data_IF_888033574155
#
_entry.id   IF_888033574155
#
_cell.length_a   1.000
_cell.length_b   1.000
_cell.length_c   1.000
_cell.angle_alpha   90.00
_cell.angle_beta   90.00
_cell.angle_gamma   90.00
#
_symmetry.space_group_name_H-M   'P 1'
#
loop_
_entity.id
_entity.type
_entity.pdbx_description
1 polymer ?
#
# COMPACT_ATOMS: atom_id res chain seq x y z
N UNK A 1 -7.78 -6.55 -22.52
CA UNK A 1 -7.57 -5.80 -21.53
C UNK A 1 -6.62 -4.68 -21.27
N UNK A 2 -7.69 -3.77 -20.34
CA UNK A 2 -6.82 -2.43 -20.86
C UNK A 2 -4.94 -2.47 -19.93
N UNK A 3 -4.02 -1.93 -20.64
CA UNK A 3 -3.01 -1.57 -20.00
C UNK A 3 -2.99 -1.16 -18.83
N UNK A 4 -1.99 -2.20 -18.12
CA UNK A 4 -2.06 -1.10 -16.17
C UNK A 4 -1.73 0.24 -16.82
N UNK A 5 -2.56 1.13 -15.99
CA UNK A 5 -2.63 2.27 -15.50
C UNK A 5 -1.05 2.46 -15.23
N UNK A 6 -0.25 3.85 -15.41
CA UNK A 6 1.07 3.94 -14.08
C UNK A 6 0.53 3.96 -12.62
N UNK A 7 1.48 3.39 -12.18
CA UNK A 7 0.84 3.03 -10.96
C UNK A 7 0.80 3.99 -10.37
N UNK A 8 -0.48 3.86 -9.25
CA UNK A 8 -0.59 5.00 -8.33
C UNK A 8 0.87 4.92 -7.12
N UNK A 9 1.46 6.22 -6.82
CA UNK A 9 2.56 6.39 -5.99
C UNK A 9 1.59 7.41 -4.60
N UNK A 10 2.16 6.67 -3.81
CA UNK A 10 1.58 6.95 -2.58
C UNK A 10 2.89 7.48 -1.14
N UNK A 11 3.14 8.21 -0.96
CA UNK A 11 4.02 8.65 0.38
C UNK A 11 3.20 7.59 1.82
N UNK A 12 3.73 6.99 2.22
CA UNK A 12 3.66 6.48 3.36
C UNK A 12 3.75 7.13 4.86
N UNK A 13 4.70 8.30 4.59
CA UNK A 13 4.79 8.81 5.77
C UNK A 13 3.80 10.40 6.18
N UNK A 14 2.74 10.86 5.13
CA UNK A 14 1.73 11.92 4.98
C UNK A 14 0.51 11.25 5.78
N UNK A 15 0.52 11.95 7.11
CA UNK A 15 -0.05 12.34 7.73
C UNK A 15 0.11 10.86 8.89
N UNK A 16 -1.28 9.97 9.24
CA UNK A 16 -0.60 9.13 10.01
C UNK A 16 0.28 7.94 9.54
N UNK A 17 0.17 7.75 8.21
CA UNK A 17 1.29 6.67 7.41
C UNK A 17 0.79 5.34 7.96
N UNK A 18 -0.12 5.38 8.75
CA UNK A 18 0.15 4.01 9.02
C UNK A 18 -0.76 2.85 8.47
N UNK A 19 -0.67 1.86 9.45
CA UNK A 19 -1.92 0.32 8.55
C UNK A 19 -2.91 0.43 7.80
N UNK A 20 -3.90 1.54 8.29
CA UNK A 20 -4.81 1.68 7.30
C UNK A 20 -4.31 2.05 5.60
N UNK A 21 -3.51 3.30 5.46
CA UNK A 21 -3.05 3.24 4.40
C UNK A 21 -2.72 2.55 3.55
N UNK A 22 -1.91 1.29 4.09
CA UNK A 22 -1.41 0.56 3.12
C UNK A 22 -2.31 -0.45 3.06
N UNK A 23 -3.18 -0.94 3.65
CA UNK A 23 -4.44 -1.85 3.60
C UNK A 23 -5.28 -1.75 2.38
N UNK A 24 -5.73 0.11 2.74
CA UNK A 24 -6.78 0.39 1.82
C UNK A 24 -5.91 0.79 -0.08
N UNK A 25 -4.91 1.38 0.17
CA UNK A 25 -4.00 0.87 -1.04
C UNK A 25 -3.74 -0.35 -1.69
N UNK A 26 -3.71 -1.58 -0.96
CA UNK A 26 -3.89 -2.65 -1.41
C UNK A 26 -5.08 -3.34 -1.70
N UNK A 27 -6.12 -3.53 -1.11
CA UNK A 27 -7.39 -3.33 -1.24
C UNK A 27 -7.84 -2.80 -2.82
N UNK A 28 -7.75 -1.44 -3.01
CA UNK A 28 -8.26 -0.84 -3.92
C UNK A 28 -7.55 -1.00 -5.56
N UNK A 29 -6.20 -1.55 -5.10
CA UNK A 29 -5.19 -1.75 -6.26
C UNK A 29 -5.86 -3.18 -6.46
N UNK A 30 -5.62 -4.04 -5.91
CA UNK A 30 -6.66 -5.26 -6.57
C UNK A 30 -8.24 -5.13 -7.12
N UNK A 31 -8.85 -4.06 -6.22
CA UNK A 31 -10.27 -4.15 -6.74
C UNK A 31 -10.36 -3.50 -7.99
N UNK A 32 -9.39 -2.64 -8.64
CA UNK A 32 -9.50 -1.90 -9.46
C UNK A 32 -8.40 -2.10 -10.76
N UNK A 33 -7.81 -3.17 -10.32
CA UNK A 33 -6.40 -3.34 -11.46
C UNK A 33 -5.68 -2.71 -11.87
N UNK A 34 -5.36 -1.46 -10.62
CA UNK A 34 -4.86 -0.46 -10.82
C UNK A 34 -3.50 -0.57 -9.88
N UNK A 35 -2.18 -0.71 -10.60
CA UNK A 35 -0.68 -1.27 -9.93
C UNK A 35 -0.71 0.08 -8.36
N UNK A 36 -0.04 -0.12 -7.25
CA UNK A 36 0.01 0.61 -6.27
C UNK A 36 1.51 1.26 -6.02
N UNK A 37 2.35 2.11 -5.67
CA UNK A 37 3.79 1.92 -5.21
C UNK A 37 3.64 2.51 -3.75
N UNK A 38 3.82 2.51 -2.95
CA UNK A 38 3.94 3.01 -1.48
C UNK A 38 5.61 2.92 -0.76
N UNK A 39 5.59 4.34 -0.70
CA UNK A 39 7.02 4.59 -0.37
C UNK A 39 6.84 4.97 1.25
N UNK A 40 7.95 5.21 2.01
CA UNK A 40 8.09 5.28 3.21
C UNK A 40 7.03 4.85 4.21
N UNK A 41 6.90 3.68 4.40
CA UNK A 41 5.52 2.68 4.84
C UNK A 41 5.85 3.09 6.33
N UNK A 42 4.86 3.94 6.95
CA UNK A 42 4.87 4.11 8.11
C UNK A 42 6.38 4.90 8.61
N UNK A 43 6.33 5.79 7.74
CA UNK A 43 7.59 6.51 7.40
C UNK A 43 7.52 7.73 8.81
N UNK A 44 6.19 8.32 9.45
CA UNK A 44 6.34 9.01 10.64
C UNK A 44 6.07 8.53 11.95
N UNK A 45 6.18 7.09 12.04
CA UNK A 45 5.85 6.38 12.91
C UNK A 45 7.20 5.73 13.55
N UNK A 46 7.29 5.72 15.18
CA UNK A 46 8.84 4.80 15.97
C UNK A 46 8.92 3.70 15.33
N UNK A 47 8.21 3.09 14.89
CA UNK A 47 8.58 1.57 13.89
C UNK A 47 8.00 1.78 12.69
N UNK A 48 8.75 2.12 11.73
CA UNK A 48 8.59 2.34 10.25
C UNK A 48 8.66 1.05 9.43
N UNK A 49 8.43 0.90 8.16
CA UNK A 49 8.17 -0.12 7.67
C UNK A 49 6.71 -1.26 7.50
N UNK A 50 6.70 -2.13 6.93
CA UNK A 50 6.03 -3.17 6.68
C UNK A 50 6.07 -3.98 7.92
N UNK A 51 4.60 -4.49 8.35
CA UNK A 51 4.44 -5.65 9.27
C UNK A 51 3.88 -6.71 8.64
N UNK A 52 3.89 -7.88 9.31
CA UNK A 52 3.70 -9.35 9.35
C UNK A 52 2.32 -9.17 8.66
N UNK A 53 1.69 -8.40 9.17
CA UNK A 53 -0.03 -8.37 8.47
C UNK A 53 -0.04 -7.71 7.74
N UNK A 54 0.85 -6.78 7.29
CA UNK A 54 0.83 -6.23 5.57
C UNK A 54 1.31 -7.07 4.47
N UNK A 55 2.79 -8.04 5.46
CA UNK A 55 2.79 -8.65 4.17
C UNK A 55 1.92 -10.08 3.98
N UNK A 56 1.02 -10.32 5.02
CA UNK A 56 -0.20 -11.09 4.88
C UNK A 56 -1.38 -10.78 3.90
N UNK A 57 -1.77 -9.63 4.35
CA UNK A 57 -2.67 -9.31 3.15
C UNK A 57 -2.32 -8.96 1.82
N UNK A 58 -1.00 -8.51 1.42
CA UNK A 58 -0.64 -8.78 0.13
C UNK A 58 -0.69 -9.58 0.21
N UNK A 59 0.13 -11.01 0.46
CA UNK A 59 0.09 -12.39 0.23
C UNK A 59 -1.60 -12.99 -0.55
N UNK A 60 -2.51 -12.38 0.28
CA UNK A 60 -3.60 -12.51 -0.07
C UNK A 60 -4.49 -12.13 -1.25
N UNK A 61 -4.08 -11.40 -1.30
CA UNK A 61 -4.15 -10.36 -2.36
C UNK A 61 -3.58 -10.84 -4.32
N UNK A 62 -2.48 -11.06 -4.08
CA UNK A 62 -1.72 -11.66 -4.88
C UNK A 62 -1.80 -12.88 -5.88
#
# INVERSE_FOLDING_TARGET
MRPPAAPVVLDGSYGEGGPTLVRTALALSALTQQPVRIEGVRGGMPRPGLRAEDLAIARALA
#
